data_IF_425756985369
#
_entry.id   IF_425756985369
#
_cell.length_a   1.000
_cell.length_b   1.000
_cell.length_c   1.000
_cell.angle_alpha   90.00
_cell.angle_beta   90.00
_cell.angle_gamma   90.00
#
_symmetry.space_group_name_H-M   'P 1'
#
loop_
_entity.id
_entity.type
_entity.pdbx_description
1 polymer ?
#
# COMPACT_ATOMS: atom_id res chain seq x y z
N UNK A 1 -32.84 4.94 -18.76
CA UNK A 1 -32.29 5.71 -18.92
C UNK A 1 -29.88 5.45 -18.64
N UNK A 2 -30.19 5.58 -17.25
CA UNK A 2 -28.68 5.47 -16.67
C UNK A 2 -28.00 4.82 -17.36
N UNK A 3 -28.42 3.40 -17.22
CA UNK A 3 -27.28 1.96 -18.05
C UNK A 3 -27.16 2.51 -19.22
N UNK A 4 -28.01 3.06 -20.33
CA UNK A 4 -27.90 3.76 -21.83
C UNK A 4 -27.03 4.75 -22.23
N UNK A 5 -26.59 5.46 -21.20
CA UNK A 5 -25.80 6.64 -21.03
C UNK A 5 -24.45 5.90 -20.59
N UNK A 6 -24.09 5.01 -19.64
CA UNK A 6 -23.02 4.49 -19.71
C UNK A 6 -22.50 3.74 -20.50
N UNK A 7 -23.08 2.87 -21.42
CA UNK A 7 -23.13 2.32 -22.43
C UNK A 7 -22.69 2.98 -23.69
N UNK A 8 -23.49 4.00 -23.72
CA UNK A 8 -23.01 4.82 -25.12
C UNK A 8 -21.51 5.40 -24.51
N UNK A 9 -21.55 5.72 -23.23
CA UNK A 9 -19.94 6.62 -23.04
C UNK A 9 -18.96 5.70 -23.07
N UNK A 10 -19.32 4.51 -22.78
CA UNK A 10 -18.20 3.11 -23.01
C UNK A 10 -18.05 2.58 -24.35
N UNK A 11 -18.72 2.54 -25.09
CA UNK A 11 -18.96 2.52 -26.83
C UNK A 11 -17.62 2.90 -27.79
N UNK A 12 -17.41 3.66 -27.51
CA UNK A 12 -16.12 4.62 -28.29
C UNK A 12 -14.80 3.78 -28.42
N UNK A 13 -14.87 2.73 -27.44
CA UNK A 13 -13.45 2.43 -26.98
C UNK A 13 -12.74 3.04 -25.96
N UNK A 14 -12.54 2.70 -24.89
CA UNK A 14 -11.70 3.87 -23.97
C UNK A 14 -10.41 3.92 -24.74
N UNK A 15 -10.30 5.28 -25.09
CA UNK A 15 -9.24 5.52 -25.80
C UNK A 15 -7.71 4.69 -24.95
N UNK A 16 -6.77 3.45 -25.77
CA UNK A 16 -5.29 3.35 -25.22
C UNK A 16 -4.77 4.84 -23.80
N UNK A 17 -4.92 5.16 -23.53
CA UNK A 17 -4.48 6.68 -22.45
C UNK A 17 -3.38 6.78 -23.09
N UNK A 18 -2.56 7.93 -24.02
CA UNK A 18 -1.62 8.15 -24.88
C UNK A 18 -1.26 9.33 -23.74
N UNK A 19 -1.59 9.60 -22.85
CA UNK A 19 -0.83 10.65 -21.86
C UNK A 19 0.56 10.54 -20.78
N UNK A 20 1.59 10.75 -21.84
CA UNK A 20 2.78 10.32 -21.49
C UNK A 20 3.15 10.17 -20.29
N UNK A 21 3.83 9.19 -19.54
CA UNK A 21 4.31 9.27 -18.11
C UNK A 21 5.66 9.62 -18.09
N UNK A 22 6.26 10.90 -17.32
CA UNK A 22 7.94 11.26 -16.87
C UNK A 22 7.71 9.79 -15.88
N UNK A 23 9.33 10.05 -16.10
CA UNK A 23 10.28 9.48 -15.44
C UNK A 23 9.96 9.65 -14.28
N UNK A 24 9.96 10.67 -13.21
CA UNK A 24 9.85 10.88 -11.98
C UNK A 24 8.49 10.48 -11.31
N UNK A 25 7.06 10.07 -12.54
CA UNK A 25 6.14 9.64 -12.17
C UNK A 25 5.68 8.07 -11.84
N UNK A 26 6.95 7.96 -13.07
CA UNK A 26 7.25 6.19 -13.50
C UNK A 26 7.91 5.52 -11.98
N UNK A 27 8.71 6.59 -11.28
CA UNK A 27 9.28 6.00 -9.81
C UNK A 27 8.62 6.29 -8.70
N UNK A 28 7.78 7.36 -8.73
CA UNK A 28 6.68 7.18 -8.28
C UNK A 28 6.05 6.00 -7.99
N UNK A 29 5.39 5.78 -8.80
CA UNK A 29 4.53 4.66 -9.20
C UNK A 29 5.09 3.56 -8.56
N UNK A 30 6.18 3.21 -9.00
CA UNK A 30 6.86 1.75 -8.84
C UNK A 30 7.67 1.92 -6.95
N UNK A 31 7.76 3.09 -6.65
CA UNK A 31 7.81 2.79 -4.89
C UNK A 31 6.85 2.43 -4.45
N UNK A 32 5.58 3.36 -4.53
CA UNK A 32 4.25 3.09 -3.98
C UNK A 32 3.22 1.34 -4.45
N UNK A 33 4.05 1.15 -5.79
CA UNK A 33 3.24 -0.19 -5.92
C UNK A 33 4.30 -1.19 -5.01
N UNK A 34 5.31 -1.01 -4.55
CA UNK A 34 6.12 -2.10 -3.80
C UNK A 34 5.74 -2.00 -2.72
N UNK A 35 5.51 -0.93 -2.04
CA UNK A 35 4.83 -0.20 -0.83
C UNK A 35 3.75 -0.86 -0.36
N UNK A 36 2.58 -0.68 -1.11
CA UNK A 36 1.36 -1.31 -1.14
C UNK A 36 1.73 -2.65 -1.19
N UNK A 37 2.13 -3.62 -2.08
CA UNK A 37 2.57 -4.48 -2.43
C UNK A 37 2.72 -5.34 -0.94
N UNK A 38 3.86 -5.06 -0.45
CA UNK A 38 4.03 -5.85 1.12
C UNK A 38 3.00 -5.33 1.92
N UNK A 39 2.30 -4.12 2.16
CA UNK A 39 1.24 -3.73 2.80
C UNK A 39 0.22 -4.63 2.93
N UNK A 40 0.05 -4.62 1.78
CA UNK A 40 -1.29 -5.99 1.23
C UNK A 40 -1.09 -7.49 1.86
N UNK A 41 0.33 -8.26 1.74
CA UNK A 41 0.93 -9.04 1.40
C UNK A 41 -0.18 -10.18 2.49
N UNK A 42 -0.45 -11.46 1.71
CA UNK A 42 -1.42 -12.13 2.90
C UNK A 42 -0.81 -13.05 3.81
N UNK A 43 -0.61 -13.43 5.23
CA UNK A 43 0.25 -14.35 5.69
C UNK A 43 -0.97 -15.51 6.24
N UNK A 44 -0.34 -16.54 6.07
CA UNK A 44 -1.20 -17.68 6.34
C UNK A 44 -0.83 -18.38 7.79
N UNK A 45 -2.21 -18.10 8.74
CA UNK A 45 -2.20 -18.72 9.94
C UNK A 45 -3.24 -20.33 10.35
N UNK A 46 -2.25 -21.39 10.94
CA UNK A 46 -2.87 -22.11 11.42
C UNK A 46 -4.01 -21.56 12.27
N UNK A 47 -5.58 -22.01 11.80
CA UNK A 47 -6.87 -21.89 12.64
C UNK A 47 -6.96 -22.20 14.26
N UNK A 48 -6.02 -22.91 13.91
CA UNK A 48 -6.38 -23.17 15.70
C UNK A 48 -5.39 -23.26 16.67
N UNK A 49 -4.00 -23.09 16.48
CA UNK A 49 -3.08 -22.30 17.21
C UNK A 49 -2.50 -21.18 16.89
N UNK A 50 -2.93 -20.74 15.58
CA UNK A 50 -3.35 -19.08 15.19
C UNK A 50 -1.87 -18.93 14.91
N UNK A 51 -0.87 -19.39 15.04
CA UNK A 51 0.70 -19.50 14.76
C UNK A 51 0.55 -19.39 12.90
N UNK A 52 1.64 -18.63 12.48
CA UNK A 52 2.22 -18.60 11.30
C UNK A 52 2.87 -19.27 10.36
N UNK A 53 1.93 -20.27 9.49
CA UNK A 53 2.68 -21.69 8.86
C UNK A 53 3.61 -21.24 7.86
N UNK A 54 2.79 -20.15 6.97
CA UNK A 54 3.36 -19.50 5.21
C UNK A 54 3.33 -17.90 5.26
N UNK A 55 3.87 -17.79 4.17
CA UNK A 55 3.45 -15.98 4.05
C UNK A 55 3.70 -16.38 2.64
N UNK A 56 2.72 -15.72 1.66
CA UNK A 56 2.61 -14.96 0.30
C UNK A 56 3.61 -14.51 0.01
N UNK A 57 4.69 -14.77 -0.88
CA UNK A 57 4.94 -13.73 -1.64
C UNK A 57 4.43 -12.04 -1.77
N UNK A 58 5.30 -10.89 -1.42
CA UNK A 58 4.22 -9.92 -1.82
C UNK A 58 3.94 -9.62 -2.81
N UNK A 59 3.13 -9.43 -3.68
CA UNK A 59 2.69 -9.00 -4.91
C UNK A 59 4.13 -8.55 -5.14
N UNK A 60 4.55 -9.20 -6.47
CA UNK A 60 5.88 -8.44 -7.13
C UNK A 60 4.99 -6.82 -7.79
N UNK A 61 6.02 -6.10 -8.09
CA UNK A 61 5.33 -4.68 -8.76
C UNK A 61 4.83 -4.58 -9.64
N UNK A 62 4.91 -5.79 -10.50
CA UNK A 62 4.72 -5.41 -12.12
C UNK A 62 3.14 -5.55 -12.15
N UNK A 63 1.92 -6.22 -11.92
CA UNK A 63 0.70 -5.79 -11.66
C UNK A 63 -0.14 -4.37 -11.25
N UNK A 64 0.39 -4.27 -9.97
CA UNK A 64 0.46 -2.63 -9.30
C UNK A 64 1.11 -1.88 -9.87
N UNK A 65 1.94 -1.99 -10.17
CA UNK A 65 2.67 -0.74 -11.44
C UNK A 65 1.49 -0.51 -12.83
N UNK A 66 1.67 -1.45 -13.34
CA UNK A 66 0.45 -1.60 -14.30
C UNK A 66 -0.87 -0.85 -13.97
N UNK A 67 -1.50 -1.77 -12.98
CA UNK A 67 -2.90 -0.70 -12.44
C UNK A 67 -2.84 0.64 -12.45
N UNK A 68 -1.71 1.22 -11.99
CA UNK A 68 -1.99 2.10 -11.18
C UNK A 68 -0.82 3.45 -12.83
N UNK A 69 -0.13 2.89 -13.42
CA UNK A 69 -0.19 3.36 -14.35
C UNK A 69 -1.07 4.00 -15.40
N UNK A 70 -1.92 2.91 -15.64
CA UNK A 70 -3.01 2.70 -16.37
C UNK A 70 -4.04 3.62 -15.54
N UNK A 71 -4.09 4.09 -14.28
CA UNK A 71 -5.08 4.90 -13.87
C UNK A 71 -4.67 6.02 -13.96
N UNK A 72 -3.07 6.78 -13.66
CA UNK A 72 -2.89 7.67 -14.03
C UNK A 72 -2.91 8.38 -15.42
N UNK A 73 -2.91 7.33 -16.25
CA UNK A 73 -3.04 7.86 -18.01
C UNK A 73 -4.65 7.95 -18.19
N UNK A 74 -5.14 6.99 -17.86
CA UNK A 74 -6.65 7.19 -17.82
C UNK A 74 -7.16 8.20 -17.21
N UNK A 75 -7.00 9.00 -15.94
CA UNK A 75 -7.10 9.87 -15.06
C UNK A 75 -6.67 11.46 -15.98
N UNK A 76 -5.60 11.43 -16.68
CA UNK A 76 -4.86 12.23 -17.28
C UNK A 76 -5.66 12.83 -18.70
N UNK A 77 -5.86 11.55 -19.51
CA UNK A 77 -6.68 11.84 -20.74
C UNK A 77 -7.95 12.12 -20.50
N UNK A 78 -8.77 11.52 -19.44
CA UNK A 78 -10.28 12.12 -19.22
C UNK A 78 -10.35 13.78 -19.04
N UNK A 79 -9.08 14.65 -18.44
CA UNK A 79 -9.41 15.51 -18.60
C UNK A 79 -7.99 16.26 -19.73
N UNK A 80 -8.31 15.87 -20.87
CA UNK A 80 -8.05 16.21 -21.92
C UNK A 80 -6.23 17.10 -22.19
N UNK A 81 -5.34 15.95 -21.16
CA UNK A 81 -4.21 16.21 -20.96
C UNK A 81 -3.27 15.23 -21.27
N UNK A 82 -1.93 15.79 -21.93
CA UNK A 82 -1.13 14.64 -22.93
C UNK A 82 0.12 14.23 -21.83
N UNK A 83 -0.07 14.64 -20.53
CA UNK A 83 1.24 14.33 -19.72
C UNK A 83 0.60 14.05 -18.14
N UNK A 84 0.50 13.42 -17.94
CA UNK A 84 0.25 12.94 -15.98
C UNK A 84 1.42 13.63 -15.17
N UNK A 85 0.18 14.43 -14.39
CA UNK A 85 0.22 15.42 -13.54
C UNK A 85 0.11 14.85 -12.21
N UNK A 86 0.93 15.67 -11.15
CA UNK A 86 0.47 15.64 -9.47
C UNK A 86 -0.80 15.16 -8.78
N UNK A 87 -1.80 15.70 -10.19
CA UNK A 87 -3.11 15.55 -9.40
C UNK A 87 -3.59 14.00 -9.94
N UNK A 88 -2.79 13.63 -10.96
CA UNK A 88 -2.93 11.90 -11.29
C UNK A 88 -2.40 10.91 -10.19
N UNK A 89 -1.01 11.52 -9.56
CA UNK A 89 -0.45 10.58 -8.71
C UNK A 89 -0.96 10.72 -7.31
N UNK A 90 -1.21 11.68 -7.28
CA UNK A 90 -2.49 12.28 -5.87
C UNK A 90 -3.87 10.98 -6.04
N UNK A 91 -4.14 10.92 -6.98
CA UNK A 91 -5.12 9.91 -7.12
C UNK A 91 -4.97 8.66 -6.89
N UNK A 92 -3.84 8.55 -7.82
CA UNK A 92 -3.17 6.99 -7.24
C UNK A 92 -2.89 6.42 -6.44
N UNK A 93 -2.32 7.23 -5.54
CA UNK A 93 -1.74 7.08 -4.25
C UNK A 93 -3.10 6.92 -3.13
N UNK A 94 -4.03 7.34 -3.44
CA UNK A 94 -5.48 7.74 -2.73
C UNK A 94 -5.91 6.02 -2.63
N UNK A 95 -5.88 5.75 -4.13
CA UNK A 95 -6.44 4.24 -4.37
C UNK A 95 -6.04 3.32 -3.91
N UNK A 96 -4.47 3.11 -3.94
CA UNK A 96 -3.23 2.59 -3.70
C UNK A 96 -3.28 2.61 -2.27
N UNK A 97 -3.62 3.45 -1.43
CA UNK A 97 -3.72 3.52 -0.08
C UNK A 97 -4.96 2.67 0.59
N UNK A 98 -6.34 3.19 0.00
CA UNK A 98 -7.66 2.66 0.21
C UNK A 98 -7.48 1.33 0.16
N UNK A 99 -6.50 0.56 -0.59
CA UNK A 99 -6.54 -1.29 -0.79
C UNK A 99 -5.84 -1.49 -0.07
N UNK A 100 -5.11 -0.88 0.83
CA UNK A 100 -4.24 -1.24 2.49
C UNK A 100 -5.34 -2.15 3.42
N UNK A 101 -5.02 -3.18 4.07
CA UNK A 101 -5.71 -3.36 5.11
C UNK A 101 -5.59 -2.20 6.28
N UNK A 102 -7.32 -1.81 6.52
CA UNK A 102 -7.28 -0.87 7.83
C UNK A 102 -5.73 -0.96 9.20
N UNK A 103 -6.05 -2.28 9.67
CA UNK A 103 -5.23 -2.12 10.93
C UNK A 103 -3.77 -2.02 10.50
N UNK A 104 -3.13 -2.61 9.48
CA UNK A 104 -1.69 -2.25 8.62
C UNK A 104 -1.58 -1.10 8.51
N UNK A 105 -2.24 -0.27 7.75
CA UNK A 105 -2.29 1.15 7.52
C UNK A 105 -2.09 1.88 8.53
N UNK A 106 -2.89 1.70 10.02
CA UNK A 106 -2.63 2.45 11.24
C UNK A 106 -1.64 2.39 11.84
N UNK A 107 -0.88 0.91 11.39
CA UNK A 107 0.60 0.71 12.38
C UNK A 107 1.58 1.54 11.23
N UNK A 108 1.71 1.56 9.89
CA UNK A 108 2.13 1.91 9.11
C UNK A 108 2.47 3.86 9.34
N UNK A 109 1.23 4.41 9.28
CA UNK A 109 1.30 6.04 9.64
C UNK A 109 1.32 6.43 11.04
N UNK A 110 1.33 5.61 11.85
CA UNK A 110 2.16 6.12 13.31
C UNK A 110 3.70 5.71 13.68
N UNK A 111 4.39 4.20 12.66
CA UNK A 111 5.72 4.55 12.83
C UNK A 111 6.10 5.79 11.54
N UNK A 112 5.40 6.29 10.62
CA UNK A 112 6.01 7.18 9.68
C UNK A 112 5.95 8.47 10.16
N UNK A 113 4.84 8.74 11.15
CA UNK A 113 4.83 9.90 11.82
C UNK A 113 6.07 10.00 12.78
N UNK A 114 5.64 8.89 13.58
CA UNK A 114 6.58 9.26 14.84
C UNK A 114 8.27 8.40 14.75
N UNK A 115 8.26 7.74 14.35
CA UNK A 115 9.99 6.93 14.15
C UNK A 115 9.64 5.46 14.65
N UNK A 116 10.32 5.01 14.90
CA UNK A 116 9.99 3.65 15.44
C UNK A 116 9.88 3.79 16.85
N UNK A 117 8.80 2.93 17.21
CA UNK A 117 7.63 2.73 18.47
C UNK A 117 8.08 1.23 19.22
N UNK A 118 7.35 1.38 20.52
CA UNK A 118 7.32 0.54 21.16
C UNK A 118 5.85 -0.12 21.44
N UNK A 119 5.89 -1.79 21.64
CA UNK A 119 4.47 -2.67 21.66
C UNK A 119 3.21 -1.51 22.14
N UNK A 120 3.25 -0.37 23.15
CA UNK A 120 2.38 -0.06 23.93
C UNK A 120 2.39 1.72 23.25
N UNK A 121 2.99 2.10 22.54
CA UNK A 121 2.92 3.18 22.02
C UNK A 121 2.00 2.94 20.73
N UNK A 122 2.19 1.50 20.07
CA UNK A 122 1.50 1.10 18.58
C UNK A 122 0.02 1.18 19.51
N UNK A 123 -0.32 0.60 20.06
CA UNK A 123 -1.49 0.25 20.98
C UNK A 123 -2.46 1.77 21.15
N UNK A 124 -1.48 2.41 21.65
CA UNK A 124 -1.85 4.34 21.83
C UNK A 124 -2.04 5.06 20.56
N UNK A 125 -1.32 4.50 19.89
CA UNK A 125 -1.57 5.23 18.50
C UNK A 125 -2.36 5.25 17.62
N UNK A 126 -2.84 3.83 17.51
CA UNK A 126 -3.62 2.95 16.66
C UNK A 126 -5.10 2.94 16.77
N UNK A 127 -5.12 2.63 18.34
CA UNK A 127 -6.74 2.82 19.27
C UNK A 127 -6.79 0.88 19.16
N UNK A 128 -5.63 0.35 18.27
CA UNK A 128 -6.10 -1.10 18.21
C UNK A 128 -6.08 -2.25 19.58
N UNK A 129 -6.83 -3.15 20.03
CA UNK A 129 -6.79 -4.28 21.14
C UNK A 129 -5.42 -4.23 21.41
N UNK A 130 -5.16 -5.19 22.25
CA UNK A 130 -3.74 -5.98 22.53
C UNK A 130 -3.76 -7.25 21.25
N UNK A 131 -4.79 -7.91 21.38
CA UNK A 131 -5.03 -8.76 20.11
C UNK A 131 -4.64 -8.80 19.45
N UNK A 132 -5.29 -7.83 18.58
CA UNK A 132 -5.14 -7.18 17.08
C UNK A 132 -3.84 -6.07 16.79
N UNK A 133 -3.02 -5.77 17.57
CA UNK A 133 -1.84 -5.22 17.67
C UNK A 133 -0.95 -6.69 17.49
N UNK A 134 -0.86 -7.45 18.89
CA UNK A 134 0.00 -8.55 18.54
C UNK A 134 -0.18 -9.14 17.10
N UNK A 135 -1.30 -9.15 16.57
CA UNK A 135 -1.76 -10.01 15.63
C UNK A 135 -0.59 -9.57 14.49
N UNK A 136 -1.16 -8.28 13.99
CA UNK A 136 -0.75 -7.46 13.10
C UNK A 136 0.82 -7.11 13.04
N UNK A 137 1.31 -7.05 13.96
CA UNK A 137 2.65 -7.12 14.20
C UNK A 137 3.35 -8.00 13.78
N UNK A 138 2.74 -9.24 14.50
CA UNK A 138 3.95 -10.61 14.16
C UNK A 138 3.76 -10.27 12.28
N UNK A 139 2.39 -10.38 11.81
CA UNK A 139 2.25 -10.72 10.34
C UNK A 139 2.90 -9.38 9.56
N UNK A 140 3.09 -8.36 9.92
CA UNK A 140 3.84 -7.44 9.59
C UNK A 140 5.23 -7.32 9.64
N UNK A 141 5.83 -8.22 10.93
CA UNK A 141 7.47 -8.83 10.74
C UNK A 141 7.13 -9.96 9.89
N UNK A 142 6.40 -10.68 9.85
CA UNK A 142 6.54 -11.81 8.84
C UNK A 142 6.47 -11.71 7.55
N UNK A 143 6.21 -10.22 6.46
CA UNK A 143 6.40 -9.94 5.82
C UNK A 143 7.44 -9.51 5.09
N UNK A 144 8.34 -8.72 6.56
CA UNK A 144 9.52 -8.23 5.87
C UNK A 144 9.21 -6.60 5.91
N UNK A 145 8.24 -6.11 6.41
CA UNK A 145 7.82 -4.97 6.56
C UNK A 145 8.46 -3.79 8.28
N UNK A 146 8.10 -4.92 9.33
CA UNK A 146 8.72 -4.20 10.50
C UNK A 146 9.64 -5.52 10.96
N UNK A 147 10.99 -4.71 11.39
CA UNK A 147 11.64 -5.79 12.54
C UNK A 147 11.49 -5.20 13.72
N UNK A 148 11.82 -6.11 14.32
CA UNK A 148 11.44 -5.73 16.25
C UNK A 148 12.69 -6.39 16.80
N UNK A 149 13.16 -5.26 17.35
CA UNK A 149 14.31 -5.00 18.33
C UNK A 149 14.27 -5.13 19.88
N UNK A 150 14.97 -6.15 20.63
CA UNK A 150 14.45 -5.85 22.07
C UNK A 150 15.44 -4.96 22.20
N UNK A 151 14.71 -3.36 23.26
CA UNK A 151 15.74 -2.04 24.00
C UNK A 151 15.49 -1.92 25.59
N UNK A 152 16.12 -1.94 26.39
CA UNK A 152 15.45 -1.48 27.67
C UNK A 152 14.50 -2.42 28.12
N UNK A 153 14.38 -3.46 27.83
CA UNK A 153 13.38 -4.99 28.10
C UNK A 153 12.11 -4.57 27.72
N UNK A 154 11.81 -4.01 26.60
CA UNK A 154 10.71 -3.37 25.77
C UNK A 154 11.07 -3.88 24.63
N UNK A 155 10.15 -3.98 23.65
CA UNK A 155 10.08 -4.12 22.07
C UNK A 155 9.77 -3.22 21.30
N UNK A 156 10.72 -2.95 20.32
CA UNK A 156 10.88 -1.63 19.45
C UNK A 156 10.82 -2.11 18.27
N UNK A 157 9.68 -1.81 17.81
CA UNK A 157 9.02 -2.05 16.21
C UNK A 157 9.78 -0.55 14.97
N UNK A 158 10.21 -1.20 13.87
CA UNK A 158 10.94 -0.08 13.16
C UNK A 158 10.62 -0.53 11.88
N UNK A 159 10.79 0.39 10.40
CA UNK A 159 10.71 -0.37 9.40
C UNK A 159 11.99 -1.30 9.24
N UNK A 160 12.32 -2.10 8.00
CA UNK A 160 13.18 -2.73 7.88
C UNK A 160 13.67 -2.21 6.74
N UNK A 161 15.36 -2.17 6.49
CA UNK A 161 15.85 -1.81 5.54
C UNK A 161 15.18 -1.51 3.98
N UNK A 162 14.77 -2.66 3.85
CA UNK A 162 14.05 -2.91 2.33
C UNK A 162 12.99 -2.38 2.38
N UNK A 163 12.02 -2.45 3.51
CA UNK A 163 10.79 -1.73 3.28
C UNK A 163 10.51 -0.08 3.25
N UNK A 164 12.15 0.11 3.77
CA UNK A 164 12.18 2.27 3.83
C UNK A 164 12.65 2.33 2.58
N UNK A 165 12.99 1.76 1.38
CA UNK A 165 13.51 1.86 0.04
C UNK A 165 12.40 2.56 -0.25
N UNK A 166 11.11 1.92 -0.19
CA UNK A 166 9.61 1.98 -0.74
C UNK A 166 9.10 3.38 -0.11
N UNK A 167 9.57 3.90 0.71
CA UNK A 167 8.79 4.93 1.48
C UNK A 167 9.00 6.17 0.66
N UNK A 168 7.88 6.74 0.42
CA UNK A 168 7.91 8.30 -0.51
C UNK A 168 8.79 9.70 0.46
#
# INVERSE_FOLDING_TARGET
ELQRLTKAFLSPGIPKPEAALPQTANDTISRLSCMVGYLRAHVIRDTYHRDIIDTVEAEGPGRLVQILDSLCRAHAALFGRETVSTADLGLAHRVALDSVPVQRLRIFQALTRKGPLSYMDITQETGLSNSSSTYHLEEMVAVDILRAEKQDNKTIYQFTDTFEEFLP
#
